data_IF_956349364753
#
_entry.id   IF_956349364753
#
_cell.length_a   1.000
_cell.length_b   1.000
_cell.length_c   1.000
_cell.angle_alpha   90.00
_cell.angle_beta   90.00
_cell.angle_gamma   90.00
#
_symmetry.space_group_name_H-M   'P 1'
#
loop_
_entity.id
_entity.type
_entity.pdbx_description
1 polymer ?
#
# COMPACT_ATOMS: atom_id res chain seq x y z
N UNK A 1 29.40 3.49 7.26
CA UNK A 1 30.41 4.68 7.14
C UNK A 1 31.29 3.99 7.09
N UNK A 2 32.06 3.67 5.72
CA UNK A 2 33.19 3.35 5.19
C UNK A 2 34.10 4.38 3.77
N UNK A 3 34.19 5.70 4.40
CA UNK A 3 35.20 6.61 3.04
C UNK A 3 36.95 5.95 3.30
N UNK A 4 36.85 5.42 2.41
CA UNK A 4 38.59 4.72 2.01
C UNK A 4 39.07 6.30 1.51
N UNK A 5 39.78 6.67 2.58
CA UNK A 5 40.56 7.60 2.35
C UNK A 5 41.88 6.88 1.67
N UNK A 6 42.06 6.86 -0.01
CA UNK A 6 43.91 6.48 -0.28
C UNK A 6 44.92 7.69 0.38
N UNK A 7 46.09 6.64 0.72
CA UNK A 7 46.96 7.61 0.89
C UNK A 7 47.74 8.01 -0.19
N UNK A 8 48.28 9.39 -0.23
CA UNK A 8 49.14 10.15 -0.86
C UNK A 8 50.37 9.33 -0.90
N UNK A 9 51.05 8.21 -1.90
CA UNK A 9 52.66 8.01 -2.06
C UNK A 9 53.34 9.34 -1.98
N UNK A 10 54.38 9.65 -1.46
CA UNK A 10 55.73 10.42 -1.04
C UNK A 10 56.50 9.42 -2.23
N UNK A 11 56.82 9.79 -3.25
CA UNK A 11 57.83 9.18 -3.64
C UNK A 11 59.45 9.54 -3.03
N UNK A 12 60.53 8.56 -3.05
CA UNK A 12 61.70 8.93 -2.67
C UNK A 12 62.67 8.45 -4.08
N UNK A 13 62.63 9.46 -5.24
CA UNK A 13 64.20 8.94 -6.28
C UNK A 13 65.31 9.16 -5.49
N UNK A 14 65.98 8.75 -4.67
CA UNK A 14 67.42 8.61 -4.77
C UNK A 14 68.17 7.78 -5.13
N UNK A 15 68.61 7.87 -7.08
CA UNK A 15 69.92 7.18 -7.10
C UNK A 15 70.51 8.26 -7.71
N UNK A 16 71.75 8.85 -7.23
CA UNK A 16 72.57 8.92 -8.25
C UNK A 16 72.84 10.03 -9.34
N UNK A 17 73.18 11.07 -8.81
CA UNK A 17 73.70 12.10 -10.13
C UNK A 17 75.45 11.83 -10.26
N UNK A 18 75.55 11.39 -11.12
CA UNK A 18 77.29 11.45 -12.05
C UNK A 18 77.14 12.45 -12.86
N UNK A 19 77.17 13.71 -12.39
CA UNK A 19 77.68 15.08 -13.25
C UNK A 19 79.29 15.00 -12.58
N UNK A 20 80.29 15.15 -13.35
CA UNK A 20 81.06 15.65 -12.83
C UNK A 20 81.66 16.88 -12.89
N UNK A 21 81.99 17.93 -12.03
CA UNK A 21 82.25 19.30 -11.65
C UNK A 21 83.44 19.69 -12.96
N UNK A 22 83.49 20.22 -13.65
CA UNK A 22 84.43 20.89 -13.94
C UNK A 22 84.64 22.24 -13.29
N UNK A 23 85.40 22.13 -12.82
CA UNK A 23 86.17 23.65 -11.84
C UNK A 23 87.02 24.76 -13.02
N UNK A 24 86.10 25.51 -13.50
CA UNK A 24 86.91 27.01 -14.20
C UNK A 24 85.74 27.79 -13.75
N UNK A 25 86.57 28.33 -12.39
CA UNK A 25 86.35 29.73 -12.03
C UNK A 25 86.09 30.55 -12.72
N UNK A 26 85.05 31.00 -13.89
CA UNK A 26 84.75 32.18 -14.14
C UNK A 26 83.90 33.72 -12.47
N UNK A 27 84.54 34.63 -12.99
CA UNK A 27 84.41 35.44 -11.99
C UNK A 27 83.43 35.76 -11.93
N UNK A 28 82.61 36.12 -11.01
CA UNK A 28 80.93 36.47 -10.89
C UNK A 28 80.70 37.54 -10.74
N UNK A 29 80.74 38.02 -11.99
CA UNK A 29 79.91 39.60 -12.47
C UNK A 29 78.14 39.43 -11.52
N UNK A 30 78.25 40.29 -10.92
CA UNK A 30 77.00 39.97 -10.14
C UNK A 30 76.01 40.96 -11.03
N UNK A 31 75.53 40.55 -12.44
CA UNK A 31 74.04 41.09 -12.94
C UNK A 31 73.02 40.78 -12.25
N UNK A 32 72.71 42.01 -11.52
CA UNK A 32 71.28 41.74 -11.13
C UNK A 32 70.82 41.74 -12.22
N UNK A 33 70.31 40.38 -12.67
CA UNK A 33 69.17 40.35 -13.89
C UNK A 33 67.85 40.54 -13.54
N UNK A 34 67.63 41.98 -13.30
CA UNK A 34 66.06 41.94 -13.60
C UNK A 34 65.16 41.87 -14.59
N UNK A 35 64.78 40.44 -13.83
CA UNK A 35 63.85 39.84 -14.81
C UNK A 35 62.58 40.96 -15.48
N UNK A 36 62.74 41.78 -16.49
CA UNK A 36 61.93 42.55 -17.01
C UNK A 36 61.02 41.33 -17.73
N UNK A 37 59.64 41.24 -16.49
CA UNK A 37 57.86 40.70 -17.47
C UNK A 37 58.04 41.96 -18.79
N UNK A 38 58.85 41.20 -19.77
CA UNK A 38 58.04 42.08 -20.63
C UNK A 38 56.73 41.63 -20.91
N UNK A 39 55.78 42.66 -20.52
CA UNK A 39 54.40 41.79 -20.45
C UNK A 39 53.78 42.20 -21.62
N UNK A 40 54.73 42.58 -22.64
CA UNK A 40 54.23 42.55 -24.18
C UNK A 40 53.80 41.42 -25.11
N UNK A 41 52.73 41.60 -25.71
CA UNK A 41 51.74 40.33 -26.45
C UNK A 41 52.55 39.75 -27.29
N UNK A 42 53.57 40.04 -27.65
CA UNK A 42 54.77 39.18 -28.45
C UNK A 42 55.63 38.09 -27.25
N UNK A 43 55.69 38.38 -25.99
CA UNK A 43 56.28 38.07 -25.19
C UNK A 43 55.11 37.03 -24.54
N UNK A 44 54.13 36.63 -24.28
CA UNK A 44 53.12 35.76 -23.82
C UNK A 44 52.51 35.08 -25.20
N UNK A 45 52.87 35.19 -26.49
CA UNK A 45 52.78 34.43 -28.03
C UNK A 45 53.81 33.25 -27.30
N UNK A 46 55.38 34.08 -27.10
CA UNK A 46 56.33 33.18 -27.39
C UNK A 46 56.26 32.10 -26.13
N UNK A 47 55.65 32.43 -24.99
CA UNK A 47 55.53 31.36 -23.79
C UNK A 47 54.33 30.49 -24.28
N UNK A 48 53.43 31.10 -24.51
CA UNK A 48 52.28 30.34 -25.32
C UNK A 48 53.17 28.93 -26.25
N UNK A 49 54.01 29.20 -27.18
CA UNK A 49 54.21 28.27 -27.87
C UNK A 49 55.18 27.24 -27.00
N UNK A 50 56.23 28.01 -26.17
CA UNK A 50 57.17 27.42 -25.24
C UNK A 50 56.22 26.18 -24.76
N UNK A 51 55.28 26.61 -24.02
CA UNK A 51 54.08 25.56 -23.42
C UNK A 51 53.25 24.53 -23.87
N UNK A 52 53.27 25.00 -25.41
CA UNK A 52 52.59 23.83 -26.60
C UNK A 52 53.74 23.25 -26.66
N UNK A 53 54.97 23.08 -26.76
CA UNK A 53 56.05 22.53 -27.23
C UNK A 53 56.65 21.62 -25.69
N UNK A 54 56.16 22.13 -24.89
CA UNK A 54 56.33 21.47 -23.20
C UNK A 54 55.08 20.16 -23.25
N UNK A 55 54.35 20.47 -23.83
CA UNK A 55 52.71 19.21 -23.93
C UNK A 55 53.35 17.85 -24.30
N UNK A 56 53.39 17.12 -23.87
CA UNK A 56 54.19 15.44 -24.27
C UNK A 56 52.61 14.51 -24.12
N UNK A 57 51.43 14.97 -23.63
CA UNK A 57 50.54 13.85 -23.74
C UNK A 57 49.47 13.71 -24.61
N UNK A 58 49.82 14.08 -25.71
CA UNK A 58 49.25 13.98 -26.93
C UNK A 58 47.87 13.86 -27.00
N UNK A 59 47.42 14.19 -25.70
CA UNK A 59 46.22 14.56 -25.74
C UNK A 59 45.50 15.45 -26.69
N UNK A 60 44.10 15.29 -27.12
CA UNK A 60 43.63 16.56 -27.64
C UNK A 60 43.12 17.95 -26.47
N UNK A 61 43.37 19.24 -26.81
CA UNK A 61 42.72 20.10 -26.42
C UNK A 61 41.99 20.09 -24.97
N UNK A 62 41.10 19.67 -25.45
CA UNK A 62 39.67 19.85 -24.90
C UNK A 62 39.63 18.75 -23.77
N UNK A 63 40.60 17.64 -23.92
CA UNK A 63 41.05 16.06 -22.96
C UNK A 63 42.14 16.78 -21.88
N UNK A 64 42.96 17.40 -22.33
CA UNK A 64 43.99 18.21 -21.41
C UNK A 64 42.95 19.40 -20.49
N UNK A 65 41.84 19.85 -21.13
CA UNK A 65 41.16 21.08 -20.10
C UNK A 65 40.55 20.44 -19.42
N UNK A 66 40.17 19.44 -19.21
CA UNK A 66 39.26 18.41 -18.36
C UNK A 66 40.34 18.12 -17.17
N UNK A 67 41.30 17.45 -17.60
CA UNK A 67 42.48 17.48 -16.80
C UNK A 67 42.86 18.26 -16.10
N UNK A 68 43.46 19.62 -16.65
CA UNK A 68 43.76 20.73 -15.88
C UNK A 68 42.73 21.78 -14.93
N UNK A 69 41.39 21.01 -15.50
CA UNK A 69 40.27 21.54 -14.54
C UNK A 69 39.50 23.08 -15.44
N UNK A 70 39.93 23.22 -17.01
CA UNK A 70 39.56 24.12 -17.25
C UNK A 70 38.57 23.90 -18.23
N UNK A 71 37.59 24.59 -19.00
CA UNK A 71 36.70 23.91 -19.84
C UNK A 71 37.05 23.29 -20.90
N UNK A 72 36.06 22.21 -21.46
CA UNK A 72 36.80 21.88 -22.62
C UNK A 72 36.84 22.36 -23.69
N UNK A 73 35.27 22.95 -24.12
CA UNK A 73 35.70 23.68 -25.55
C UNK A 73 35.39 24.79 -25.41
N UNK A 74 35.90 25.34 -26.24
CA UNK A 74 35.41 27.27 -26.25
C UNK A 74 34.64 27.70 -27.21
N UNK A 75 34.72 26.57 -28.43
CA UNK A 75 33.15 26.82 -29.09
C UNK A 75 32.41 25.61 -29.37
N UNK A 76 31.42 26.08 -29.27
CA UNK A 76 30.38 25.16 -29.34
C UNK A 76 30.30 23.84 -30.81
N UNK A 77 30.54 22.90 -30.09
CA UNK A 77 30.75 21.75 -31.06
C UNK A 77 29.93 21.05 -31.47
N UNK A 78 28.51 21.20 -30.83
CA UNK A 78 27.25 20.21 -30.75
C UNK A 78 26.49 21.33 -30.15
N UNK A 79 24.81 20.75 -30.83
CA UNK A 79 23.96 22.00 -30.23
C UNK A 79 23.77 21.66 -28.78
N UNK A 80 23.42 20.69 -28.08
CA UNK A 80 23.81 20.36 -26.51
C UNK A 80 24.79 21.76 -25.89
N UNK A 81 25.74 21.80 -26.70
CA UNK A 81 26.63 23.11 -25.90
C UNK A 81 25.93 25.06 -26.06
N UNK A 82 25.01 24.73 -27.04
CA UNK A 82 24.29 25.67 -27.08
C UNK A 82 22.68 26.03 -26.00
N UNK A 83 22.73 24.57 -25.34
CA UNK A 83 21.48 24.59 -24.50
C UNK A 83 21.93 25.43 -23.03
N UNK A 84 20.96 26.30 -22.97
CA UNK A 84 21.08 27.00 -21.51
C UNK A 84 21.21 25.43 -20.50
N UNK A 85 21.08 24.44 -20.50
CA UNK A 85 21.19 23.33 -19.16
C UNK A 85 22.78 23.00 -19.74
N UNK A 86 23.27 23.19 -20.67
CA UNK A 86 24.88 22.98 -20.84
C UNK A 86 25.78 24.12 -20.04
N UNK A 87 25.31 25.11 -20.58
CA UNK A 87 25.72 26.70 -19.76
C UNK A 87 26.10 26.57 -18.75
N UNK A 88 24.88 26.33 -18.20
CA UNK A 88 24.48 26.34 -16.41
C UNK A 88 25.55 25.02 -16.04
N UNK A 89 25.71 24.26 -16.43
CA UNK A 89 26.54 23.18 -16.31
C UNK A 89 27.73 23.57 -16.19
N UNK A 90 28.54 24.08 -16.99
CA UNK A 90 29.95 24.42 -17.01
C UNK A 90 29.95 25.80 -16.24
N UNK A 91 28.99 26.54 -16.24
CA UNK A 91 29.19 27.61 -14.96
C UNK A 91 28.94 27.10 -13.65
N UNK A 92 28.22 25.90 -13.22
CA UNK A 92 28.62 25.34 -12.29
C UNK A 92 29.58 24.43 -11.77
N UNK A 93 29.95 24.02 -12.71
CA UNK A 93 31.59 23.51 -12.66
C UNK A 93 32.62 24.45 -12.54
N UNK A 94 33.08 25.35 -13.34
CA UNK A 94 34.33 26.29 -13.77
C UNK A 94 33.90 27.71 -13.22
N UNK A 95 32.64 28.07 -13.10
CA UNK A 95 32.26 29.38 -12.25
C UNK A 95 32.84 30.30 -12.90
N UNK A 96 33.48 31.40 -12.95
CA UNK A 96 33.51 32.45 -13.89
C UNK A 96 34.55 32.40 -14.36
N UNK A 97 35.36 31.15 -14.83
CA UNK A 97 36.23 30.69 -15.48
C UNK A 97 36.22 30.10 -17.05
N UNK A 98 34.35 29.80 -16.85
CA UNK A 98 33.71 29.05 -17.90
C UNK A 98 33.30 30.38 -18.92
N UNK A 99 33.33 31.71 -18.62
CA UNK A 99 32.93 32.57 -19.44
C UNK A 99 31.43 32.69 -19.82
N UNK A 100 30.45 31.84 -18.90
CA UNK A 100 29.40 31.85 -18.67
C UNK A 100 28.62 32.79 -17.92
N UNK A 101 27.60 33.89 -18.60
CA UNK A 101 26.99 34.71 -18.09
C UNK A 101 26.12 34.04 -16.98
N UNK A 102 26.35 35.12 -15.49
CA UNK A 102 25.43 34.03 -14.28
C UNK A 102 24.80 34.47 -14.30
N UNK A 103 23.81 35.39 -15.01
CA UNK A 103 22.15 35.55 -14.89
C UNK A 103 21.26 34.37 -16.28
N UNK A 104 22.28 33.22 -16.85
CA UNK A 104 21.43 32.69 -17.29
C UNK A 104 21.31 31.37 -16.52
N UNK A 105 21.71 31.47 -15.28
CA UNK A 105 21.38 30.41 -14.23
C UNK A 105 20.24 30.71 -13.58
N UNK A 106 19.60 32.12 -13.53
CA UNK A 106 18.46 31.99 -13.17
C UNK A 106 17.30 31.89 -13.77
N UNK A 107 16.27 31.37 -13.30
CA UNK A 107 14.65 31.11 -14.60
C UNK A 107 14.67 32.88 -15.14
N UNK A 108 14.03 32.78 -16.30
CA UNK A 108 13.23 33.57 -16.80
C UNK A 108 11.87 33.66 -16.14
N UNK A 109 11.37 35.25 -16.13
CA UNK A 109 9.78 35.26 -16.06
C UNK A 109 8.88 34.08 -16.40
N UNK A 110 9.01 33.96 -17.69
CA UNK A 110 8.01 32.90 -18.52
C UNK A 110 8.68 31.70 -17.39
N UNK A 111 9.44 31.29 -17.38
CA UNK A 111 9.71 29.86 -16.53
C UNK A 111 9.45 29.64 -15.18
N UNK A 112 9.03 31.20 -14.54
CA UNK A 112 8.27 31.40 -13.27
C UNK A 112 7.34 31.03 -13.34
N UNK A 113 6.68 31.28 -14.23
CA UNK A 113 4.67 31.50 -14.55
C UNK A 113 4.34 30.42 -14.62
N UNK A 114 5.08 29.70 -15.94
CA UNK A 114 4.88 28.39 -16.06
C UNK A 114 4.92 27.35 -14.62
N UNK A 115 6.13 28.04 -13.95
CA UNK A 115 6.55 26.64 -12.59
C UNK A 115 5.03 26.80 -11.74
N UNK A 116 4.43 28.11 -11.49
CA UNK A 116 3.80 28.62 -10.69
C UNK A 116 2.83 27.38 -11.15
N UNK A 117 1.71 28.17 -12.44
CA UNK A 117 1.16 27.61 -13.00
C UNK A 117 0.90 25.82 -12.71
N UNK A 118 1.90 25.25 -13.10
CA UNK A 118 2.30 23.33 -12.71
C UNK A 118 1.93 23.38 -11.43
N UNK A 119 2.93 24.05 -10.29
CA UNK A 119 2.56 24.09 -8.51
C UNK A 119 0.96 24.95 -8.79
N UNK A 120 0.40 25.32 -9.14
CA UNK A 120 -1.07 25.60 -8.53
C UNK A 120 -2.06 24.20 -9.19
N UNK A 121 -1.52 23.67 -10.07
CA UNK A 121 -2.15 22.69 -10.79
C UNK A 121 -2.07 20.70 -10.18
N UNK A 122 -0.42 20.70 -10.28
CA UNK A 122 -0.60 19.83 -9.64
C UNK A 122 -0.31 19.52 -7.98
N UNK A 123 -0.31 20.96 -7.32
CA UNK A 123 -0.48 20.78 -5.80
C UNK A 123 -1.49 21.70 -5.54
N UNK A 124 -2.74 21.60 -5.71
CA UNK A 124 -3.62 22.67 -5.13
C UNK A 124 -4.30 23.03 -3.92
N UNK A 125 -3.38 22.41 -2.80
CA UNK A 125 -4.09 22.03 -1.29
C UNK A 125 -2.63 22.55 -0.69
N UNK A 126 -2.83 23.63 0.33
CA UNK A 126 -1.47 23.97 1.11
C UNK A 126 -1.78 22.49 2.26
N UNK A 127 -0.31 22.61 3.02
CA UNK A 127 -0.10 21.90 3.97
C UNK A 127 -1.13 21.73 4.70
N UNK A 128 -1.39 23.31 5.27
CA UNK A 128 -2.50 23.30 6.88
C UNK A 128 -3.60 22.45 5.90
N UNK A 129 -4.29 22.71 4.73
CA UNK A 129 -5.25 22.03 4.44
C UNK A 129 -5.44 20.89 3.99
N UNK A 130 -4.29 20.36 3.67
CA UNK A 130 -3.85 18.76 3.74
C UNK A 130 -4.08 18.28 4.89
N UNK A 131 -3.76 18.89 6.19
CA UNK A 131 -3.67 18.31 7.25
C UNK A 131 -5.22 18.19 8.12
N UNK A 132 -5.58 19.29 7.39
CA UNK A 132 -7.02 19.25 8.21
C UNK A 132 -8.06 18.28 7.25
N UNK A 133 -8.21 18.26 6.25
CA UNK A 133 -8.74 17.07 5.60
C UNK A 133 -7.73 15.59 6.13
N UNK A 134 -7.00 15.63 6.29
CA UNK A 134 -6.68 14.00 6.50
C UNK A 134 -7.29 13.89 8.09
N UNK A 135 -7.28 15.35 8.85
CA UNK A 135 -7.92 14.78 10.74
C UNK A 135 -9.67 14.95 10.45
N UNK A 136 -10.11 15.16 9.20
CA UNK A 136 -11.52 15.08 8.93
C UNK A 136 -11.71 13.73 8.57
N UNK A 137 -11.02 12.95 7.81
CA UNK A 137 -11.12 11.92 7.46
C UNK A 137 -10.68 10.52 8.57
N UNK A 138 -10.25 10.60 9.33
CA UNK A 138 -9.61 10.25 10.49
C UNK A 138 -11.00 10.88 11.35
N UNK A 139 -11.54 10.97 11.79
CA UNK A 139 -12.77 11.40 12.64
C UNK A 139 -14.04 10.64 11.84
N UNK A 140 -14.27 10.90 10.30
CA UNK A 140 -15.02 9.96 9.72
C UNK A 140 -14.74 8.61 10.14
N UNK A 141 -13.83 8.08 9.81
CA UNK A 141 -13.43 6.85 10.09
C UNK A 141 -14.18 5.98 11.29
N UNK A 142 -13.27 7.16 12.35
CA UNK A 142 -13.94 6.70 13.82
C UNK A 142 -15.38 6.77 14.06
N UNK A 143 -16.00 7.29 13.67
CA UNK A 143 -17.25 7.63 13.21
C UNK A 143 -17.99 6.32 12.90
N UNK A 144 -17.24 5.99 11.65
CA UNK A 144 -18.22 4.71 10.65
C UNK A 144 -17.76 3.27 11.79
N UNK A 145 -16.75 3.09 12.51
CA UNK A 145 -16.46 2.16 13.49
C UNK A 145 -17.33 2.39 14.40
N UNK A 146 -17.38 3.46 15.27
CA UNK A 146 -17.99 3.42 16.38
C UNK A 146 -19.53 2.61 15.76
N UNK A 147 -20.21 3.65 14.93
CA UNK A 147 -21.69 3.54 14.51
C UNK A 147 -21.20 2.05 14.28
N UNK A 148 -20.58 0.82 13.48
CA UNK A 148 -20.73 -0.26 13.14
C UNK A 148 -20.80 -1.32 14.35
N UNK A 149 -19.85 -0.86 15.67
CA UNK A 149 -19.56 -1.72 16.68
C UNK A 149 -20.97 -1.59 17.69
N UNK A 150 -21.59 -0.11 17.79
CA UNK A 150 -22.88 0.24 18.09
C UNK A 150 -23.77 -0.98 17.75
N UNK A 151 -24.04 -0.95 16.44
CA UNK A 151 -24.92 -2.51 15.33
C UNK A 151 -24.52 -3.49 15.91
N UNK A 152 -23.48 -3.78 15.97
CA UNK A 152 -22.80 -5.49 16.40
C UNK A 152 -23.11 -5.67 17.46
N UNK A 153 -22.95 -4.48 18.51
CA UNK A 153 -23.31 -4.72 20.22
C UNK A 153 -25.21 -5.26 20.10
N UNK A 154 -25.88 -4.09 19.37
CA UNK A 154 -27.30 -4.38 19.46
C UNK A 154 -27.71 -5.68 18.75
N UNK A 155 -27.11 -6.75 17.80
CA UNK A 155 -27.58 -7.53 17.02
C UNK A 155 -26.94 -8.88 18.17
N UNK A 156 -25.86 -8.48 18.92
CA UNK A 156 -25.24 -9.32 19.51
C UNK A 156 -26.22 -9.19 21.03
N UNK A 157 -26.39 -8.61 21.53
CA UNK A 157 -27.83 -9.12 22.57
C UNK A 157 -28.72 -9.50 22.48
N UNK A 158 -29.74 -9.52 20.81
CA UNK A 158 -30.79 -10.15 20.44
C UNK A 158 -30.01 -11.77 19.91
N UNK A 159 -28.59 -11.95 20.11
CA UNK A 159 -28.45 -13.38 19.28
C UNK A 159 -28.64 -14.84 20.33
N UNK A 160 -28.70 -14.26 21.56
CA UNK A 160 -29.49 -15.42 22.74
C UNK A 160 -30.79 -15.63 22.62
N UNK A 161 -31.53 -15.03 22.17
CA UNK A 161 -33.07 -14.55 22.08
C UNK A 161 -32.96 -15.93 20.69
N UNK A 162 -32.28 -15.26 19.88
CA UNK A 162 -32.95 -15.88 18.61
C UNK A 162 -32.45 -17.44 18.70
N UNK A 163 -31.29 -17.81 19.33
CA UNK A 163 -30.52 -18.87 19.37
C UNK A 163 -31.77 -20.28 20.05
N UNK A 164 -32.35 -19.41 21.10
CA UNK A 164 -33.03 -20.20 21.97
C UNK A 164 -34.22 -20.22 21.26
N UNK A 165 -35.17 -19.50 20.14
CA UNK A 165 -36.14 -19.50 19.61
C UNK A 165 -35.70 -20.60 18.54
N UNK A 166 -34.57 -20.53 18.03
CA UNK A 166 -34.60 -21.87 16.92
C UNK A 166 -34.38 -23.18 17.40
N UNK A 167 -33.79 -23.39 19.02
CA UNK A 167 -33.25 -24.29 19.43
C UNK A 167 -34.72 -24.86 20.22
N UNK A 168 -35.70 -24.06 20.42
CA UNK A 168 -37.31 -24.53 20.40
C UNK A 168 -37.79 -24.54 19.29
N UNK A 169 -37.76 -24.56 18.58
CA UNK A 169 -38.62 -25.10 16.68
C UNK A 169 -37.72 -25.90 16.40
N UNK A 170 -36.45 -26.41 17.05
CA UNK A 170 -36.04 -27.50 16.44
C UNK A 170 -36.54 -28.54 17.10
N UNK A 171 -36.25 -28.58 19.03
CA UNK A 171 -36.82 -29.14 19.38
C UNK A 171 -38.67 -29.89 19.85
N UNK A 172 -39.14 -28.53 19.25
CA UNK A 172 -40.72 -29.13 19.16
C UNK A 172 -40.69 -30.25 17.85
N UNK A 173 -39.78 -29.82 16.56
CA UNK A 173 -40.13 -30.36 15.19
C UNK A 173 -39.56 -31.82 15.79
N UNK A 174 -38.73 -31.95 16.43
CA UNK A 174 -37.82 -33.62 16.81
C UNK A 174 -38.84 -34.45 17.93
N UNK A 175 -39.78 -33.87 18.57
CA UNK A 175 -40.88 -34.35 19.55
C UNK A 175 -41.78 -34.51 18.56
N UNK A 176 -41.96 -33.75 17.80
CA UNK A 176 -43.12 -33.91 16.69
C UNK A 176 -43.02 -35.09 16.07
N UNK A 177 -42.01 -35.75 15.76
CA UNK A 177 -41.09 -36.61 14.47
C UNK A 177 -41.10 -38.03 15.53
N UNK A 178 -40.85 -37.27 16.85
CA UNK A 178 -40.44 -38.80 17.31
C UNK A 178 -41.95 -39.24 18.01
N UNK A 179 -42.91 -38.41 18.25
CA UNK A 179 -44.02 -38.67 18.57
C UNK A 179 -45.06 -39.41 17.16
N UNK A 180 -44.45 -38.90 15.95
CA UNK A 180 -45.25 -39.70 15.03
C UNK A 180 -44.39 -41.03 14.88
N UNK A 181 -43.00 -40.85 14.87
CA UNK A 181 -42.45 -42.97 14.76
C UNK A 181 -43.15 -43.45 15.89
N UNK A 182 -43.59 -43.13 16.90
CA UNK A 182 -43.90 -44.25 17.86
C UNK A 182 -45.27 -44.54 17.85
N UNK A 183 -46.35 -42.98 17.51
CA UNK A 183 -47.55 -43.74 16.91
C UNK A 183 -47.61 -44.81 15.58
N UNK A 184 -46.48 -44.28 14.91
CA UNK A 184 -46.45 -45.78 13.77
C UNK A 184 -45.63 -46.77 14.24
N UNK A 185 -45.24 -46.54 14.76
CA UNK A 185 -44.75 -47.99 15.45
C UNK A 185 -45.31 -48.95 16.58
N UNK A 186 -46.26 -48.29 17.14
CA UNK A 186 -47.61 -48.69 18.00
C UNK A 186 -48.97 -49.39 17.51
N UNK A 187 -48.79 -48.57 15.91
CA UNK A 187 -49.91 -49.37 14.55
C UNK A 187 -49.01 -50.62 14.61
N UNK A 188 -47.98 -50.22 14.03
CA UNK A 188 -47.13 -51.80 13.27
C UNK A 188 -47.41 -52.88 14.29
N UNK A 189 -46.87 -52.54 15.44
CA UNK A 189 -46.95 -53.50 16.31
C UNK A 189 -48.45 -54.58 17.02
N UNK A 190 -49.17 -53.26 17.01
CA UNK A 190 -50.93 -53.96 17.00
C UNK A 190 -51.15 -54.90 15.64
N UNK A 191 -51.05 -54.22 14.57
CA UNK A 191 -51.04 -55.31 13.13
C UNK A 191 -50.23 -56.27 13.35
N UNK A 192 -49.22 -56.57 14.05
CA UNK A 192 -48.06 -57.76 13.97
C UNK A 192 -48.76 -58.72 15.14
N UNK A 193 -49.29 -58.17 16.63
CA UNK A 193 -50.01 -58.77 17.06
C UNK A 193 -51.20 -59.65 16.46
N UNK A 194 -51.91 -59.01 15.92
CA UNK A 194 -53.22 -59.47 15.19
C UNK A 194 -52.61 -60.64 14.32
N UNK A 195 -51.75 -60.61 13.44
CA UNK A 195 -51.34 -61.88 12.47
C UNK A 195 -50.50 -62.79 13.36
N UNK A 196 -49.79 -62.29 14.20
CA UNK A 196 -49.14 -63.49 15.09
C UNK A 196 -47.97 -64.38 14.44
N UNK A 197 -47.60 -63.87 13.64
CA UNK A 197 -46.49 -64.19 12.79
C UNK A 197 -45.67 -63.15 11.82
N UNK A 198 -44.05 -63.05 11.59
CA UNK A 198 -43.61 -61.96 11.36
C UNK A 198 -43.95 -61.92 9.57
N UNK A 199 -44.67 -61.05 9.93
CA UNK A 199 -44.98 -60.27 8.38
C UNK A 199 -44.51 -59.34 7.96
N UNK A 200 -43.82 -59.63 6.41
CA UNK A 200 -43.15 -57.57 5.90
C UNK A 200 -43.77 -56.86 5.52
N UNK A 201 -43.71 -55.51 6.07
CA UNK A 201 -44.35 -54.34 5.92
C UNK A 201 -44.82 -53.90 4.19
N UNK A 202 -44.29 -55.04 3.74
CA UNK A 202 -44.69 -54.42 2.21
C UNK A 202 -45.59 -55.17 1.34
N UNK A 203 -46.45 -56.34 2.12
CA UNK A 203 -47.29 -56.96 1.93
C UNK A 203 -48.88 -56.45 2.05
N UNK A 204 -49.09 -56.71 1.21
CA UNK A 204 -50.69 -56.04 0.25
C UNK A 204 -51.44 -56.13 1.70
N UNK A 205 -51.41 -57.26 2.48
CA UNK A 205 -52.45 -58.04 3.57
C UNK A 205 -52.04 -57.37 4.81
N UNK A 206 -51.00 -56.63 4.55
CA UNK A 206 -50.97 -55.91 5.91
C UNK A 206 -51.12 -54.45 5.83
N UNK A 207 -51.18 -53.96 4.48
CA UNK A 207 -51.15 -52.50 4.56
C UNK A 207 -52.23 -52.39 4.68
N UNK A 208 -53.52 -53.51 4.12
CA UNK A 208 -54.90 -53.23 4.03
C UNK A 208 -55.19 -53.64 5.72
N UNK A 209 -55.39 -53.90 6.35
CA UNK A 209 -55.36 -54.03 7.74
C UNK A 209 -54.60 -52.64 8.58
N UNK A 210 -53.91 -52.15 8.47
CA UNK A 210 -52.70 -51.62 8.69
C UNK A 210 -53.68 -49.96 8.13
N UNK A 211 -54.54 -49.71 7.14
CA UNK A 211 -55.29 -49.14 6.62
C UNK A 211 -56.72 -49.09 7.38
N UNK A 212 -57.30 -50.35 7.35
CA UNK A 212 -58.48 -50.31 8.51
C UNK A 212 -58.39 -49.33 9.89
N UNK A 213 -57.17 -50.17 10.47
CA UNK A 213 -57.10 -49.63 11.90
C UNK A 213 -56.59 -47.85 11.99
N UNK A 214 -55.92 -47.38 11.09
CA UNK A 214 -55.79 -46.04 10.83
C UNK A 214 -57.17 -45.18 10.51
N UNK A 215 -57.95 -46.15 9.77
CA UNK A 215 -59.17 -45.29 9.70
C UNK A 215 -60.18 -45.35 11.40
N UNK A 216 -60.12 -46.82 11.34
CA UNK A 216 -61.13 -46.58 13.32
C UNK A 216 -60.23 -45.62 14.02
N UNK A 217 -58.79 -45.72 14.34
CA UNK A 217 -58.15 -44.40 15.27
C UNK A 217 -58.46 -43.46 14.82
N UNK A 218 -58.25 -42.75 13.26
CA UNK A 218 -58.68 -41.26 12.86
C UNK A 218 -60.09 -41.30 12.86
N UNK A 219 -61.45 -42.01 13.27
CA UNK A 219 -62.61 -42.29 13.58
C UNK A 219 -62.70 -41.58 15.31
N UNK A 220 -61.79 -42.52 15.93
CA UNK A 220 -62.08 -41.69 17.51
C UNK A 220 -61.36 -40.71 17.66
N UNK A 221 -60.08 -40.52 17.07
CA UNK A 221 -59.69 -39.33 17.38
C UNK A 221 -60.46 -38.17 16.98
N UNK A 222 -61.29 -38.12 16.33
CA UNK A 222 -62.17 -37.28 15.57
C UNK A 222 -63.24 -37.09 16.43
N UNK A 223 -63.70 -38.22 17.39
CA UNK A 223 -64.96 -38.20 18.16
C UNK A 223 -64.73 -37.16 19.30
N UNK A 224 -63.24 -37.97 20.08
CA UNK A 224 -62.47 -37.39 20.99
C UNK A 224 -62.17 -36.14 20.79
N UNK A 225 -61.78 -35.19 19.95
CA UNK A 225 -61.70 -33.91 19.23
C UNK A 225 -63.07 -33.30 19.24
N UNK A 226 -63.85 -33.49 19.04
CA UNK A 226 -65.34 -32.69 18.91
C UNK A 226 -65.83 -32.58 20.46
N UNK A 227 -66.03 -34.07 21.33
CA UNK A 227 -65.93 -34.13 22.82
C UNK A 227 -65.29 -33.07 23.60
N UNK A 228 -64.07 -32.96 23.32
CA UNK A 228 -63.14 -31.95 23.76
C UNK A 228 -63.27 -30.68 23.20
N UNK A 229 -63.57 -30.81 22.44
CA UNK A 229 -64.29 -28.95 21.49
C UNK A 229 -65.61 -28.39 22.33
N UNK A 230 -66.36 -29.43 22.77
CA UNK A 230 -67.63 -29.24 23.53
C UNK A 230 -67.21 -29.22 24.56
N UNK A 231 -66.84 -29.61 25.56
CA UNK A 231 -66.29 -29.48 26.69
C UNK A 231 -65.50 -28.26 27.07
N UNK A 232 -64.57 -27.26 26.18
CA UNK A 232 -64.11 -26.50 26.42
C UNK A 232 -64.98 -25.21 25.97
N UNK A 233 -66.12 -25.50 25.29
CA UNK A 233 -67.13 -24.49 25.02
C UNK A 233 -67.98 -24.91 26.42
N UNK A 234 -68.33 -25.70 26.68
CA UNK A 234 -69.11 -25.41 27.68
C UNK A 234 -68.26 -25.12 29.23
N UNK A 235 -67.27 -25.03 29.87
CA UNK A 235 -66.33 -24.12 30.45
C UNK A 235 -66.01 -22.74 30.25
N UNK A 236 -65.73 -22.38 28.77
CA UNK A 236 -66.00 -20.78 28.85
C UNK A 236 -67.28 -20.44 28.98
N UNK A 237 -68.72 -21.42 28.62
CA UNK A 237 -70.21 -20.62 28.81
C UNK A 237 -69.87 -20.60 30.75
N UNK A 238 -69.32 -21.72 31.62
CA UNK A 238 -69.65 -21.70 32.86
C UNK A 238 -68.60 -20.56 33.44
N UNK A 239 -67.86 -20.04 32.99
CA UNK A 239 -66.68 -19.01 33.61
C UNK A 239 -67.59 -17.68 33.20
N UNK A 240 -68.00 -17.64 32.23
CA UNK A 240 -68.28 -16.70 31.90
C UNK A 240 -69.88 -15.98 32.41
N UNK A 241 -70.57 -17.58 33.13
CA UNK A 241 -71.96 -17.27 34.00
C UNK A 241 -71.52 -17.15 35.45
N UNK A 242 -70.15 -17.34 35.53
CA UNK A 242 -69.76 -17.42 37.31
C UNK A 242 -69.28 -15.53 37.21
N UNK A 243 -68.82 -15.07 36.59
CA UNK A 243 -68.52 -13.50 36.48
C UNK A 243 -69.88 -12.64 36.47
N UNK A 244 -70.71 -13.37 36.03
CA UNK A 244 -71.66 -12.31 35.86
C UNK A 244 -73.05 -12.53 36.92
N UNK A 245 -72.61 -13.94 38.26
CA UNK A 245 -72.94 -14.17 39.22
C UNK A 245 -72.78 -13.11 40.83
N UNK A 246 -71.28 -12.45 40.54
CA UNK A 246 -70.48 -12.11 41.56
C UNK A 246 -70.45 -10.05 41.31
N UNK A 247 -71.79 -9.71 40.98
CA UNK A 247 -72.54 -8.16 40.53
C UNK A 247 -73.25 -7.83 41.16
#
# INVERSE_FOLDING_TARGET
MSLCLRPKYLRPNLIGSLFRYSTATTEIAETNDHVLIDDSDAAQAKEAEIERKRNISRLAPSHQNLISGRRPYEEAKSITHLTVKYNRKMYGKYGSASGVNPILCFPTRKDISERLEYEAVAYPYSIKQMMDQAAQKRREEELKIEQRDREVATKHAKLETWKKELNDKIAKKLSEANAAKEKKERLVDEVRRHFGFKLDPRDERFQEMLAKREKEQKKLEKMARKEAREKQMIAKLQQKNVGIGDK
#
